data_IF_870236620402
#
_entry.id   IF_870236620402
#
_cell.length_a   1.000
_cell.length_b   1.000
_cell.length_c   1.000
_cell.angle_alpha   90.00
_cell.angle_beta   90.00
_cell.angle_gamma   90.00
#
_symmetry.space_group_name_H-M   'P 1'
#
loop_
_entity.id
_entity.type
_entity.pdbx_description
1 polymer ?
#
# COMPACT_ATOMS: atom_id res chain seq x y z
N UNK A 1 20.18 0.79 -28.07
CA UNK A 1 19.13 1.67 -27.64
C UNK A 1 18.34 0.12 -26.56
N UNK A 2 19.30 0.37 -25.48
CA UNK A 2 18.77 -0.55 -24.24
C UNK A 2 16.80 -0.59 -24.01
N UNK A 3 16.61 -1.63 -24.24
CA UNK A 3 14.75 -2.08 -24.36
C UNK A 3 14.37 -1.45 -22.90
N UNK A 4 13.45 -0.16 -22.77
CA UNK A 4 12.95 0.39 -21.61
C UNK A 4 11.85 -0.82 -21.10
N UNK A 5 12.10 -1.43 -20.01
CA UNK A 5 11.58 -2.34 -19.25
C UNK A 5 9.98 -2.01 -19.03
N UNK A 6 9.05 -2.63 -19.80
CA UNK A 6 7.78 -2.68 -19.57
C UNK A 6 7.36 -3.13 -18.63
N UNK A 7 6.80 -2.33 -17.67
CA UNK A 7 5.84 -2.59 -16.72
C UNK A 7 4.19 -3.15 -16.61
N UNK A 8 5.03 -4.56 -16.51
CA UNK A 8 3.83 -5.55 -16.80
C UNK A 8 2.87 -5.19 -15.51
N UNK A 9 2.34 -4.73 -14.67
CA UNK A 9 1.60 -4.06 -14.07
C UNK A 9 1.63 -5.15 -12.77
N UNK A 10 0.46 -5.41 -12.12
CA UNK A 10 -0.11 -6.27 -11.45
C UNK A 10 0.04 -7.51 -11.88
N UNK A 11 0.18 -8.06 -12.85
CA UNK A 11 0.20 -9.34 -13.36
C UNK A 11 1.11 -10.31 -12.60
N UNK A 12 2.62 -10.44 -12.92
CA UNK A 12 3.38 -11.17 -12.34
C UNK A 12 3.17 -10.76 -10.54
N UNK A 13 2.56 -10.20 -10.17
CA UNK A 13 2.79 -9.53 -8.93
C UNK A 13 1.83 -10.74 -8.16
N UNK A 14 0.31 -10.63 -8.70
CA UNK A 14 -0.52 -11.29 -8.02
C UNK A 14 -0.41 -13.03 -8.04
N UNK A 15 0.48 -12.81 -9.25
CA UNK A 15 0.64 -14.65 -10.55
C UNK A 15 1.58 -14.91 -8.64
N UNK A 16 2.82 -14.36 -8.38
CA UNK A 16 3.38 -14.28 -7.89
C UNK A 16 2.96 -14.97 -5.82
N UNK A 17 2.08 -13.87 -5.47
CA UNK A 17 1.32 -13.92 -4.49
C UNK A 17 0.65 -15.28 -4.39
N UNK A 18 -0.41 -15.58 -5.56
CA UNK A 18 -1.16 -16.56 -5.30
C UNK A 18 -0.13 -17.78 -5.18
N UNK A 19 1.03 -18.28 -6.00
CA UNK A 19 1.95 -19.34 -5.85
C UNK A 19 2.32 -19.29 -4.42
N UNK A 20 3.17 -18.12 -3.84
CA UNK A 20 3.34 -18.69 -2.35
C UNK A 20 2.25 -18.52 -1.57
N UNK A 21 0.93 -18.01 -1.60
CA UNK A 21 -0.20 -18.61 -0.41
C UNK A 21 -0.47 -19.62 -0.70
N UNK A 22 0.03 -20.72 -1.88
CA UNK A 22 -0.65 -21.95 -1.59
C UNK A 22 0.61 -23.04 -1.19
N UNK A 23 1.58 -22.48 -1.03
CA UNK A 23 2.54 -23.02 -0.60
C UNK A 23 3.61 -22.20 0.18
N UNK A 24 2.93 -22.59 1.81
CA UNK A 24 3.52 -22.38 3.11
C UNK A 24 5.18 -23.24 2.92
N UNK A 25 6.26 -22.08 2.72
CA UNK A 25 7.29 -22.09 3.08
C UNK A 25 8.10 -22.63 1.75
N UNK A 26 8.18 -23.42 0.86
CA UNK A 26 9.13 -23.69 -0.02
C UNK A 26 9.64 -23.28 -1.35
N UNK A 27 8.46 -22.23 -1.30
CA UNK A 27 8.75 -21.21 -2.72
C UNK A 27 10.09 -20.44 -2.96
N UNK A 28 10.36 -19.84 -0.66
CA UNK A 28 11.10 -18.58 -0.72
C UNK A 28 12.55 -18.88 -1.07
N UNK A 29 13.13 -20.01 -1.63
CA UNK A 29 13.73 -20.69 -1.75
C UNK A 29 14.41 -20.50 -3.30
N UNK A 30 13.73 -20.07 -4.10
CA UNK A 30 13.68 -20.18 -5.78
C UNK A 30 13.84 -19.22 -5.80
N UNK A 31 13.18 -18.12 -5.46
CA UNK A 31 13.68 -16.34 -6.32
C UNK A 31 15.03 -16.02 -6.21
N UNK A 32 16.02 -16.51 -6.97
CA UNK A 32 17.13 -15.87 -7.25
C UNK A 32 16.81 -15.37 -8.18
N UNK A 33 15.62 -15.08 -9.17
CA UNK A 33 15.32 -13.46 -10.04
C UNK A 33 15.54 -12.51 -9.83
N UNK A 34 16.34 -11.74 -10.00
CA UNK A 34 16.50 -10.04 -9.71
C UNK A 34 15.32 -9.50 -9.66
N UNK A 35 14.55 -9.37 -8.44
CA UNK A 35 13.32 -8.85 -8.51
C UNK A 35 13.06 -7.27 -8.31
N UNK A 36 12.43 -7.04 -9.39
CA UNK A 36 12.94 -5.37 -9.52
C UNK A 36 11.80 -4.79 -8.26
N UNK A 37 12.68 -3.13 -7.88
CA UNK A 37 12.13 -2.73 -6.70
C UNK A 37 10.71 -2.41 -6.83
N UNK A 38 10.41 -1.92 -7.48
CA UNK A 38 8.91 -1.55 -8.18
C UNK A 38 7.96 -3.07 -7.43
N UNK A 39 8.47 -4.28 -8.11
CA UNK A 39 7.71 -5.20 -7.67
C UNK A 39 7.78 -5.61 -6.43
N UNK A 40 9.13 -5.37 -5.85
CA UNK A 40 9.01 -5.56 -4.24
C UNK A 40 8.21 -4.88 -3.32
N UNK A 41 7.81 -3.15 -3.83
CA UNK A 41 6.95 -2.30 -3.18
C UNK A 41 5.58 -2.84 -3.48
N UNK A 42 5.09 -3.51 -4.83
CA UNK A 42 3.53 -4.05 -4.54
C UNK A 42 3.53 -5.43 -4.29
N UNK A 43 4.49 -6.26 -3.72
CA UNK A 43 4.27 -7.24 -3.13
C UNK A 43 4.24 -6.65 -1.53
N UNK A 44 4.95 -5.76 -0.74
CA UNK A 44 4.79 -5.43 0.61
C UNK A 44 2.84 -5.17 0.91
N UNK A 45 3.05 -4.05 -0.32
CA UNK A 45 1.62 -3.51 -0.54
C UNK A 45 0.53 -4.72 -0.46
N UNK A 46 0.38 -5.86 -1.10
CA UNK A 46 -0.55 -6.64 -1.11
C UNK A 46 -0.74 -7.36 0.07
N UNK A 47 0.51 -8.21 1.08
CA UNK A 47 0.90 -8.71 2.11
C UNK A 47 0.45 -7.88 3.16
N UNK A 48 0.58 -6.64 3.64
CA UNK A 48 -0.14 -5.87 4.16
C UNK A 48 -2.12 -5.93 4.09
N UNK A 49 -2.33 -6.04 3.07
CA UNK A 49 -3.52 -5.91 2.64
C UNK A 49 -4.29 -6.77 3.24
N UNK A 50 -3.55 -7.96 2.91
CA UNK A 50 -3.83 -9.54 3.06
C UNK A 50 -4.15 -9.37 5.22
N UNK A 51 -2.64 -8.91 5.39
CA UNK A 51 -2.86 -8.66 6.78
C UNK A 51 -3.86 -7.84 7.66
N UNK A 52 -4.05 -7.01 7.16
CA UNK A 52 -5.69 -6.04 7.48
C UNK A 52 -7.01 -7.03 7.12
N UNK A 53 -6.64 -7.55 5.94
CA UNK A 53 -7.85 -8.84 6.04
C UNK A 53 -8.39 -9.79 6.69
N UNK A 54 -6.96 -10.31 7.03
CA UNK A 54 -6.89 -11.73 7.59
C UNK A 54 -7.42 -11.17 9.32
N UNK A 55 -6.80 -9.82 9.83
CA UNK A 55 -7.62 -9.39 11.05
C UNK A 55 -8.55 -9.34 10.94
N UNK A 56 -9.81 -8.67 10.38
CA UNK A 56 -10.94 -9.03 10.05
C UNK A 56 -11.25 -10.46 10.64
N UNK A 57 -11.14 -11.12 9.36
CA UNK A 57 -11.30 -12.76 9.28
C UNK A 57 -11.05 -13.24 11.07
N UNK A 58 -10.11 -12.82 11.99
CA UNK A 58 -9.74 -13.30 13.08
C UNK A 58 -10.94 -12.69 14.18
N UNK A 59 -11.30 -11.53 13.90
CA UNK A 59 -12.47 -10.80 14.73
C UNK A 59 -13.54 -11.43 14.58
N UNK A 60 -14.24 -11.86 13.25
CA UNK A 60 -15.23 -12.25 13.01
C UNK A 60 -15.39 -13.80 14.21
N UNK A 61 -14.40 -14.36 14.67
CA UNK A 61 -14.75 -15.64 15.41
C UNK A 61 -14.69 -15.23 16.56
N UNK A 62 -14.02 -14.07 16.97
CA UNK A 62 -13.56 -13.80 18.46
C UNK A 62 -14.79 -12.96 18.67
N UNK A 63 -15.36 -12.18 18.20
CA UNK A 63 -16.56 -10.50 18.85
C UNK A 63 -17.48 -10.65 17.93
N UNK A 64 -18.68 -10.65 18.62
CA UNK A 64 -20.04 -10.49 17.89
C UNK A 64 -20.01 -9.28 16.96
N UNK A 65 -21.01 -9.02 16.22
CA UNK A 65 -21.35 -7.85 15.02
C UNK A 65 -21.73 -6.82 15.61
N UNK A 66 -22.33 -7.03 16.84
CA UNK A 66 -22.50 -5.84 17.84
C UNK A 66 -23.79 -4.67 16.90
N UNK A 67 -24.03 -3.40 17.63
CA UNK A 67 -24.74 -2.32 16.98
C UNK A 67 -23.99 -1.37 17.15
N UNK A 68 -24.28 -0.21 16.14
CA UNK A 68 -23.28 1.08 16.62
C UNK A 68 -23.85 1.72 17.63
N UNK A 69 -23.04 1.83 18.46
CA UNK A 69 -23.07 3.04 19.74
C UNK A 69 -23.25 4.18 19.90
N UNK A 70 -23.37 5.07 20.88
CA UNK A 70 -22.67 6.19 20.35
C UNK A 70 -21.58 7.16 19.96
N UNK A 71 -20.20 6.05 20.36
CA UNK A 71 -18.72 5.84 19.45
C UNK A 71 -18.75 5.65 18.35
N UNK A 72 -19.97 5.44 17.86
CA UNK A 72 -19.90 5.09 16.35
C UNK A 72 -19.04 6.18 15.71
N UNK A 73 -19.16 7.26 15.96
CA UNK A 73 -18.62 8.61 15.03
C UNK A 73 -16.48 8.81 15.25
N UNK A 74 -16.66 8.01 16.71
CA UNK A 74 -14.82 8.02 16.44
C UNK A 74 -14.26 7.10 15.28
N UNK A 75 -14.86 5.89 14.66
CA UNK A 75 -13.95 4.86 13.71
C UNK A 75 -14.69 5.98 12.12
N UNK A 76 -15.55 6.48 12.32
CA UNK A 76 -16.30 7.81 10.88
C UNK A 76 -14.71 8.85 11.18
N UNK A 77 -15.09 9.66 11.87
CA UNK A 77 -14.08 10.73 12.23
C UNK A 77 -12.84 10.07 12.20
N UNK A 78 -11.88 9.17 12.60
CA UNK A 78 -10.53 8.53 12.38
C UNK A 78 -10.44 8.12 10.91
N UNK A 79 -11.74 6.99 10.17
CA UNK A 79 -11.52 6.98 8.78
C UNK A 79 -11.57 8.58 8.01
N UNK A 80 -11.89 9.16 8.22
CA UNK A 80 -12.29 10.38 7.41
C UNK A 80 -10.73 10.88 7.01
N UNK A 81 -9.87 11.23 8.26
CA UNK A 81 -9.48 12.15 8.90
C UNK A 81 -7.54 11.00 8.17
N UNK A 82 -8.01 9.63 8.61
CA UNK A 82 -6.91 8.81 7.78
C UNK A 82 -6.75 9.20 6.27
N UNK A 83 -8.21 9.64 5.56
CA UNK A 83 -8.13 9.32 4.05
C UNK A 83 -7.41 11.04 3.46
N UNK A 84 -7.87 12.01 4.58
CA UNK A 84 -7.78 13.25 4.59
C UNK A 84 -6.19 13.36 4.51
N UNK A 85 -5.48 12.57 5.35
CA UNK A 85 -3.80 12.58 5.86
C UNK A 85 -3.26 11.78 4.59
N UNK A 86 -3.91 10.90 4.00
CA UNK A 86 -3.04 10.05 2.73
C UNK A 86 -3.14 11.68 1.63
N UNK A 87 -4.45 12.45 1.25
CA UNK A 87 -4.61 13.05 0.36
C UNK A 87 -3.17 14.13 0.69
N UNK A 88 -3.10 14.66 1.96
CA UNK A 88 -2.24 15.74 2.35
C UNK A 88 -0.70 14.72 1.89
N UNK A 89 -0.25 13.30 2.03
CA UNK A 89 0.96 12.39 2.06
C UNK A 89 1.48 12.60 0.62
N UNK A 90 0.58 12.54 -0.31
CA UNK A 90 0.57 12.28 -1.54
C UNK A 90 0.78 13.72 -2.43
N UNK A 91 0.56 14.87 -1.76
CA UNK A 91 0.77 16.07 -2.41
C UNK A 91 2.06 16.38 -2.06
N UNK A 92 2.87 15.80 -1.40
CA UNK A 92 4.08 16.00 -0.74
C UNK A 92 4.73 16.16 -2.08
N UNK A 93 6.17 16.84 -2.49
CA UNK A 93 6.73 16.62 -3.40
C UNK A 93 7.63 15.93 -3.65
N UNK A 94 7.89 15.20 -4.56
CA UNK A 94 8.92 14.57 -5.05
C UNK A 94 10.27 14.85 -5.32
N UNK A 95 11.50 14.54 -4.72
CA UNK A 95 12.91 15.31 -5.03
C UNK A 95 13.32 14.47 -5.99
N UNK A 96 13.44 15.34 -6.94
CA UNK A 96 13.71 15.33 -8.26
C UNK A 96 15.21 15.11 -8.69
N UNK A 97 15.91 15.61 -7.66
CA UNK A 97 17.78 16.20 -7.77
C UNK A 97 18.28 14.79 -8.48
N UNK A 98 17.95 13.71 -8.39
CA UNK A 98 18.96 12.74 -9.02
C UNK A 98 17.22 11.27 -8.78
N UNK A 99 17.75 10.47 -10.17
CA UNK A 99 17.25 8.71 -9.79
C UNK A 99 17.20 8.09 -8.43
N UNK A 100 18.01 8.53 -7.83
CA UNK A 100 18.10 7.83 -6.10
C UNK A 100 17.25 8.71 -5.17
N UNK A 101 17.05 10.15 -5.31
CA UNK A 101 16.69 10.76 -4.45
C UNK A 101 15.07 10.55 -4.66
N UNK A 102 14.90 10.56 -6.11
CA UNK A 102 13.65 10.65 -6.37
C UNK A 102 12.77 9.13 -6.07
N UNK A 103 13.14 8.34 -5.94
CA UNK A 103 12.96 6.80 -5.84
C UNK A 103 12.42 6.87 -4.02
N UNK A 104 13.81 7.66 -3.28
CA UNK A 104 13.75 7.96 -2.02
C UNK A 104 12.64 8.85 -1.32
N UNK A 105 12.31 9.68 -2.29
CA UNK A 105 11.35 10.46 -1.58
C UNK A 105 9.55 9.73 -2.08
N UNK A 106 9.78 9.26 -3.18
CA UNK A 106 8.38 8.18 -3.90
C UNK A 106 8.24 7.46 -2.79
N UNK A 107 9.35 6.21 -1.93
CA UNK A 107 9.29 5.51 -1.17
C UNK A 107 9.13 5.64 0.59
N UNK A 108 9.05 7.30 0.17
CA UNK A 108 8.90 7.50 2.00
C UNK A 108 7.20 8.40 1.75
N UNK A 109 7.19 8.73 0.67
CA UNK A 109 5.40 9.27 0.33
C UNK A 109 4.58 8.02 0.40
N UNK A 110 5.29 6.93 -0.26
CA UNK A 110 4.58 5.55 -0.40
C UNK A 110 4.15 5.07 1.36
N UNK A 111 5.32 5.01 1.83
CA UNK A 111 5.10 4.10 2.78
C UNK A 111 4.33 5.22 4.53
N UNK A 112 4.72 6.35 4.13
CA UNK A 112 3.59 7.80 5.19
C UNK A 112 2.29 7.20 4.75
N UNK A 113 2.01 7.42 3.56
CA UNK A 113 0.33 7.60 3.27
C UNK A 113 -0.15 6.17 3.35
N UNK A 114 0.29 4.94 3.15
CA UNK A 114 0.31 3.62 3.93
C UNK A 114 0.00 3.66 5.38
N UNK A 115 0.97 3.78 6.05
CA UNK A 115 0.50 3.83 7.55
C UNK A 115 -0.54 4.99 8.00
N UNK A 116 -0.78 5.98 7.37
CA UNK A 116 -2.07 6.67 7.75
C UNK A 116 -2.96 5.99 7.00
N UNK A 117 -2.77 5.41 6.12
CA UNK A 117 -4.52 4.49 5.71
C UNK A 117 -4.78 3.62 6.67
N UNK A 118 -3.43 2.56 7.25
CA UNK A 118 -3.69 1.42 7.80
C UNK A 118 -4.27 1.97 9.21
N UNK A 119 -4.07 3.14 9.63
CA UNK A 119 -3.70 3.57 11.47
C UNK A 119 -5.22 3.84 11.24
N UNK A 120 -6.26 4.22 11.28
CA UNK A 120 -7.80 3.84 11.44
C UNK A 120 -8.51 2.65 11.76
N UNK A 121 -7.84 1.94 10.73
CA UNK A 121 -8.38 0.39 10.80
C UNK A 121 -8.06 -0.56 12.11
N UNK A 122 -6.83 -0.26 12.18
CA UNK A 122 -5.90 -0.96 13.20
C UNK A 122 -6.68 -0.14 14.68
N UNK A 123 -6.58 1.00 14.48
CA UNK A 123 -7.31 1.94 16.00
C UNK A 123 -8.73 1.46 16.27
N UNK A 124 -9.56 1.03 15.37
CA UNK A 124 -10.83 0.20 15.20
C UNK A 124 -10.55 -1.48 15.52
N UNK A 125 -9.58 -1.76 14.75
CA UNK A 125 -9.73 -3.32 15.51
C UNK A 125 -9.34 -3.21 16.68
N UNK A 126 -8.61 -2.57 17.37
CA UNK A 126 -8.38 -2.41 19.04
C UNK A 126 -9.81 -1.71 19.71
N UNK A 127 -10.47 -1.04 19.21
CA UNK A 127 -11.70 -0.67 19.48
C UNK A 127 -12.91 -1.85 19.76
N UNK A 128 -12.67 -3.05 18.53
CA UNK A 128 -13.55 -3.89 18.25
C UNK A 128 -13.11 -4.98 19.79
N UNK A 129 -12.01 -5.42 19.62
CA UNK A 129 -11.34 -6.32 20.72
C UNK A 129 -12.17 -5.58 21.95
N UNK A 130 -11.78 -4.37 22.30
CA UNK A 130 -11.86 -3.63 23.91
C UNK A 130 -13.44 -3.91 23.79
N UNK A 131 -14.50 -3.75 22.86
CA UNK A 131 -15.77 -3.18 22.95
C UNK A 131 -16.76 -4.97 22.97
N UNK A 132 -15.62 -6.61 22.64
CA UNK A 132 -15.96 -7.63 22.08
C UNK A 132 -17.10 -7.19 21.07
N UNK A 133 -17.02 -6.34 20.10
CA UNK A 133 -18.14 -5.77 19.00
C UNK A 133 -17.19 -5.55 17.62
N UNK A 134 -17.79 -6.04 16.31
CA UNK A 134 -17.13 -5.96 14.84
C UNK A 134 -17.26 -4.85 14.43
N UNK A 135 -18.44 -4.32 14.85
CA UNK A 135 -18.81 -3.14 14.07
C UNK A 135 -17.53 -1.74 14.04
N UNK A 136 -16.99 -1.94 14.68
CA UNK A 136 -16.15 -0.29 14.64
C UNK A 136 -14.99 -0.38 13.56
N UNK A 137 -14.78 -1.72 13.16
CA UNK A 137 -13.59 -2.46 12.86
C UNK A 137 -14.52 -2.29 10.90
N UNK A 138 -15.60 -2.56 11.18
CA UNK A 138 -16.39 -2.98 9.47
C UNK A 138 -16.45 -1.25 9.52
N UNK A 139 -16.97 -0.33 9.84
CA UNK A 139 -17.08 1.33 9.50
C UNK A 139 -15.50 1.47 8.58
N UNK A 140 -14.68 1.27 9.71
CA UNK A 140 -13.35 1.72 9.09
C UNK A 140 -12.70 1.05 7.47
N UNK A 141 -13.35 -0.29 7.40
CA UNK A 141 -12.72 -1.00 6.17
C UNK A 141 -13.15 -0.39 5.23
N UNK A 142 -14.26 0.57 4.19
CA UNK A 142 -14.29 1.30 3.31
C UNK A 142 -13.68 2.33 3.50
N UNK A 143 -12.48 3.00 4.47
CA UNK A 143 -12.09 4.29 4.63
C UNK A 143 -10.95 3.88 4.01
N UNK A 144 -10.12 2.37 4.79
CA UNK A 144 -8.71 1.74 4.58
C UNK A 144 -9.26 1.29 3.43
N UNK A 145 -9.81 0.63 2.96
CA UNK A 145 -9.90 0.70 1.31
C UNK A 145 -9.87 1.71 0.36
N UNK A 146 -10.19 3.24 0.39
CA UNK A 146 -10.40 4.12 -0.60
C UNK A 146 -9.18 4.36 -0.31
N UNK A 147 -8.63 4.40 0.92
CA UNK A 147 -7.13 5.40 1.16
C UNK A 147 -5.99 4.70 0.47
N UNK A 148 -5.89 3.09 0.75
CA UNK A 148 -5.16 2.18 0.17
C UNK A 148 -5.24 2.06 -1.49
N UNK A 149 -6.25 2.68 -2.12
CA UNK A 149 -6.58 2.70 -3.26
C UNK A 149 -5.88 3.58 -4.02
N UNK A 150 -5.56 4.65 -3.38
CA UNK A 150 -4.91 5.93 -3.58
C UNK A 150 -3.52 5.97 -3.71
N UNK A 151 -2.94 5.05 -2.49
CA UNK A 151 -1.75 5.09 -2.45
C UNK A 151 -1.17 3.99 -2.65
N UNK A 152 -1.96 2.98 -4.08
CA UNK A 152 -1.49 1.67 -4.26
C UNK A 152 -0.64 2.07 -5.32
N UNK A 153 0.40 1.00 -5.94
CA UNK A 153 1.68 1.50 -6.64
C UNK A 153 1.58 0.67 -7.96
N UNK A 154 0.36 1.18 -8.70
CA UNK A 154 -0.42 1.19 -10.00
C UNK A 154 -0.33 1.98 -10.81
N UNK A 155 0.13 1.31 -12.29
CA UNK A 155 0.19 1.88 -13.37
C UNK A 155 -0.44 3.50 -13.46
N UNK A 156 -1.76 3.55 -12.74
CA UNK A 156 -2.73 4.67 -12.63
C UNK A 156 -1.52 5.67 -11.98
N UNK A 157 -1.56 5.45 -10.46
CA UNK A 157 -0.79 6.39 -9.77
C UNK A 157 0.62 6.66 -10.35
N UNK A 158 1.00 5.94 -10.72
CA UNK A 158 2.55 6.03 -11.23
C UNK A 158 2.85 7.31 -12.54
N UNK A 159 1.91 6.94 -13.53
CA UNK A 159 1.40 7.94 -14.46
C UNK A 159 0.56 9.74 -13.76
N UNK A 160 -0.28 9.45 -13.08
CA UNK A 160 -0.24 10.40 -12.17
C UNK A 160 0.94 10.87 -12.08
N UNK A 161 1.98 10.71 -10.89
CA UNK A 161 3.17 11.01 -10.81
C UNK A 161 4.30 11.37 -11.54
N UNK A 162 4.07 10.94 -12.62
CA UNK A 162 4.92 10.84 -13.82
C UNK A 162 4.60 12.55 -14.63
N UNK A 163 3.52 12.87 -14.64
CA UNK A 163 3.04 13.88 -15.40
C UNK A 163 3.02 14.98 -14.49
N UNK A 164 2.78 14.74 -12.83
CA UNK A 164 3.04 16.04 -12.23
C UNK A 164 4.68 16.51 -12.25
N UNK A 165 5.55 15.65 -12.18
CA UNK A 165 7.14 15.75 -12.55
C UNK A 165 6.85 16.58 -14.13
N UNK A 166 6.79 15.96 -15.15
CA UNK A 166 6.84 16.34 -15.92
C UNK A 166 6.06 18.19 -16.35
N UNK A 167 5.12 18.02 -15.65
CA UNK A 167 4.46 19.60 -15.63
C UNK A 167 5.78 20.22 -14.43
N UNK A 168 6.80 19.92 -14.00
CA UNK A 168 7.15 20.75 -13.11
C UNK A 168 8.76 20.83 -13.68
N UNK A 169 8.88 20.69 -15.45
CA UNK A 169 9.92 20.01 -16.43
C UNK A 169 10.85 19.15 -15.73
N UNK A 170 10.81 17.99 -15.11
CA UNK A 170 11.51 17.31 -14.97
C UNK A 170 11.69 15.91 -16.09
N UNK A 171 12.47 15.43 -16.45
CA UNK A 171 12.35 14.81 -17.62
C UNK A 171 12.44 13.09 -16.81
N UNK A 172 13.28 12.96 -15.97
CA UNK A 172 13.47 11.60 -14.98
C UNK A 172 12.39 10.66 -15.24
N UNK A 173 12.41 9.53 -15.44
CA UNK A 173 11.32 8.26 -15.74
C UNK A 173 11.41 8.04 -14.30
N UNK A 174 10.39 8.20 -13.45
CA UNK A 174 9.99 7.04 -12.06
C UNK A 174 9.72 6.00 -12.23
N UNK A 175 9.26 5.47 -13.13
CA UNK A 175 9.15 3.80 -13.60
C UNK A 175 10.75 3.52 -13.57
N UNK A 176 10.73 3.88 -14.45
CA UNK A 176 12.75 3.77 -14.93
C UNK A 176 13.62 3.57 -13.32
N UNK A 177 13.71 4.58 -12.78
CA UNK A 177 14.64 4.32 -11.58
C UNK A 177 13.83 3.64 -10.56
N UNK A 178 12.42 3.44 -10.40
CA UNK A 178 11.85 2.79 -9.43
C UNK A 178 12.33 1.03 -9.71
N UNK A 179 12.47 0.69 -11.15
CA UNK A 179 12.72 -0.75 -11.46
C UNK A 179 14.10 -0.80 -11.53
N UNK A 180 14.99 -0.22 -12.09
CA UNK A 180 16.81 0.02 -11.82
C UNK A 180 17.25 -0.21 -10.77
N UNK A 181 16.15 0.13 -9.58
CA UNK A 181 16.38 0.14 -7.94
C UNK A 181 16.31 -1.68 -7.33
N UNK A 182 16.54 -2.51 -7.87
CA UNK A 182 16.19 -3.96 -8.05
C UNK A 182 17.52 -4.00 -7.35
N UNK A 183 17.25 -5.02 -6.50
CA UNK A 183 18.50 -5.58 -5.64
C UNK A 183 19.93 -6.02 -6.67
N UNK A 184 20.89 -4.91 -6.93
CA UNK A 184 22.25 -5.19 -7.21
C UNK A 184 23.05 -6.18 -6.44
N UNK A 185 22.78 -7.40 -6.83
CA UNK A 185 23.23 -8.67 -6.49
C UNK A 185 24.81 -7.87 -5.63
N UNK A 186 25.37 -7.81 -4.81
CA UNK A 186 26.77 -7.66 -3.94
C UNK A 186 26.75 -9.05 -4.20
#
# INVERSE_FOLDING_TARGET
>A
MGQVPEDLGWGPVVKRYLLSGLTLGLYARWSHGTTDGLTTIRLLFLSVMQAGILVGVVLLFIVDIGSPGTIALLPLGLGTAGVAAVVWARRRPLNASSPRELVRSYNANFFTGFALAEAPLMISAGLALWQQELWPYLLSVPFFSIAMVMVAPGRRNLAADQRLLQARGVSISLTEALMSQGPTAR
#
